data_IF_058675492979
#
_entry.id   IF_058675492979
#
_cell.length_a   1.000
_cell.length_b   1.000
_cell.length_c   1.000
_cell.angle_alpha   90.00
_cell.angle_beta   90.00
_cell.angle_gamma   90.00
#
_symmetry.space_group_name_H-M   'P 1'
#
loop_
_entity.id
_entity.type
_entity.pdbx_description
1 polymer ?
#
# COMPACT_ATOMS: atom_id res chain seq x y z
N UNK A 1 -37.58 12.39 14.73
CA UNK A 1 -36.41 11.41 14.38
C UNK A 1 -37.21 10.07 14.26
N UNK A 2 -37.42 9.70 12.54
CA UNK A 2 -38.14 8.68 12.06
C UNK A 2 -37.51 8.03 11.41
N UNK A 3 -36.37 8.75 10.72
CA UNK A 3 -35.10 7.72 9.50
C UNK A 3 -34.50 7.24 10.14
N UNK A 4 -33.69 7.28 11.07
CA UNK A 4 -32.35 6.73 11.76
C UNK A 4 -32.96 5.12 11.76
N UNK A 5 -34.01 4.72 12.46
CA UNK A 5 -34.85 2.96 12.23
C UNK A 5 -34.55 2.55 10.87
N UNK A 6 -35.45 2.85 10.31
CA UNK A 6 -35.65 2.18 9.14
C UNK A 6 -34.09 1.95 8.12
N UNK A 7 -33.49 2.99 8.00
CA UNK A 7 -32.27 2.97 7.37
C UNK A 7 -30.83 1.83 8.23
N UNK A 8 -31.04 1.91 9.82
CA UNK A 8 -30.48 0.98 10.70
C UNK A 8 -31.02 -0.49 10.42
N UNK A 9 -32.12 -0.75 9.81
CA UNK A 9 -32.72 -2.02 9.40
C UNK A 9 -32.33 -2.67 8.03
N UNK A 10 -32.24 -1.67 7.46
CA UNK A 10 -31.51 -1.42 5.80
C UNK A 10 -29.91 -1.81 5.55
N UNK A 11 -29.76 -1.13 6.39
CA UNK A 11 -28.31 -1.31 6.65
C UNK A 11 -27.81 -2.86 7.21
N UNK A 12 -28.22 -3.59 8.22
CA UNK A 12 -28.40 -5.11 8.63
C UNK A 12 -28.86 -6.11 7.81
N UNK A 13 -29.76 -5.90 6.59
CA UNK A 13 -30.21 -6.64 5.50
C UNK A 13 -29.51 -6.62 4.73
N UNK A 14 -28.69 -5.63 4.43
CA UNK A 14 -27.27 -5.63 3.22
C UNK A 14 -26.24 -6.32 4.16
N UNK A 15 -26.04 -5.98 4.87
CA UNK A 15 -24.58 -6.95 5.52
C UNK A 15 -25.24 -8.55 5.62
N UNK A 16 -26.03 -8.57 6.18
CA UNK A 16 -27.04 -10.01 5.58
C UNK A 16 -26.82 -10.84 4.32
N UNK A 17 -27.25 -10.26 3.72
CA UNK A 17 -27.07 -10.59 1.80
C UNK A 17 -25.71 -10.85 1.54
N UNK A 18 -24.96 -9.69 1.96
CA UNK A 18 -23.08 -9.64 1.58
C UNK A 18 -22.63 -11.10 1.91
N UNK A 19 -23.09 -10.90 3.50
CA UNK A 19 -22.53 -12.42 4.20
C UNK A 19 -22.48 -13.33 3.61
N UNK A 20 -24.11 -13.83 3.12
CA UNK A 20 -24.49 -15.02 2.70
C UNK A 20 -23.90 -14.98 1.50
N UNK A 21 -23.59 -14.11 0.43
CA UNK A 21 -22.98 -14.10 -0.64
C UNK A 21 -21.44 -14.70 -0.29
N UNK A 22 -21.01 -14.03 0.58
CA UNK A 22 -19.24 -14.22 0.84
C UNK A 22 -19.66 -16.01 1.21
N UNK A 23 -20.22 -16.47 2.06
CA UNK A 23 -20.13 -17.69 2.68
C UNK A 23 -20.23 -18.89 1.32
N UNK A 24 -21.48 -18.39 0.74
CA UNK A 24 -21.28 -19.08 -0.69
C UNK A 24 -20.33 -18.69 -1.95
N UNK A 25 -19.92 -18.11 -1.52
CA UNK A 25 -18.05 -18.37 -2.23
C UNK A 25 -17.09 -18.93 -1.70
N UNK A 26 -17.18 -19.35 0.13
CA UNK A 26 -16.47 -20.27 0.36
C UNK A 26 -15.48 -19.11 0.94
N UNK A 27 -16.00 -17.92 1.42
CA UNK A 27 -14.74 -16.80 2.05
C UNK A 27 -14.89 -17.04 3.53
N UNK A 28 -13.36 -17.74 4.24
CA UNK A 28 -13.16 -18.15 5.36
C UNK A 28 -12.84 -19.63 5.60
N UNK A 29 -13.09 -20.29 4.31
CA UNK A 29 -13.24 -21.71 4.12
C UNK A 29 -11.56 -22.46 4.34
N UNK A 30 -10.23 -21.35 4.18
CA UNK A 30 -9.23 -21.73 3.93
C UNK A 30 -8.81 -20.58 4.81
N UNK A 31 -7.19 -21.37 5.26
CA UNK A 31 -6.81 -20.20 6.11
C UNK A 31 -5.95 -19.17 5.44
N UNK A 32 -5.35 -19.96 4.47
CA UNK A 32 -4.29 -18.66 3.08
C UNK A 32 -5.52 -18.22 2.57
N UNK A 33 -5.20 -16.75 2.20
CA UNK A 33 -6.08 -15.64 1.20
C UNK A 33 -4.81 -15.54 0.23
N UNK A 34 -5.06 -15.88 -1.28
CA UNK A 34 -4.43 -15.15 -2.73
C UNK A 34 -4.71 -14.02 -2.57
N UNK A 35 -4.01 -13.30 -2.58
CA UNK A 35 -3.77 -11.63 -3.17
C UNK A 35 -4.47 -11.94 -4.66
N UNK A 36 -6.11 -11.57 -5.48
CA UNK A 36 -5.81 -11.40 -6.40
C UNK A 36 -5.69 -9.76 -7.15
N UNK A 37 -5.48 -9.03 -6.40
CA UNK A 37 -5.06 -7.78 -6.80
C UNK A 37 -3.44 -7.47 -6.77
N UNK A 38 -2.87 -8.37 -7.52
CA UNK A 38 -1.44 -8.07 -7.16
C UNK A 38 -0.84 -7.22 -8.08
N UNK A 39 -0.49 -5.60 -7.83
CA UNK A 39 0.18 -4.79 -8.96
C UNK A 39 1.42 -5.93 -9.40
N UNK A 40 1.97 -6.15 -10.73
CA UNK A 40 3.07 -6.98 -10.42
C UNK A 40 4.40 -5.52 -10.56
N UNK A 41 5.64 -5.96 -10.17
CA UNK A 41 6.73 -4.50 -10.18
C UNK A 41 6.67 -4.97 -11.60
N UNK A 42 6.81 -3.40 -12.40
CA UNK A 42 6.84 -3.33 -13.35
C UNK A 42 8.70 -2.92 -14.11
N UNK A 43 8.92 -2.97 -14.95
CA UNK A 43 10.62 -3.18 -15.11
C UNK A 43 10.46 -1.64 -14.84
N UNK A 44 9.99 -0.69 -15.20
CA UNK A 44 10.29 0.67 -15.15
C UNK A 44 10.22 0.77 -13.58
N UNK A 45 9.71 0.14 -12.65
CA UNK A 45 9.90 0.37 -11.28
C UNK A 45 11.48 -0.24 -10.65
N UNK A 46 12.29 -1.45 -11.82
CA UNK A 46 13.54 -1.44 -11.33
C UNK A 46 14.20 -0.57 -11.89
N UNK A 47 14.14 0.41 -12.89
CA UNK A 47 14.77 1.22 -13.77
C UNK A 47 14.49 2.50 -12.69
N UNK A 48 13.77 2.74 -12.13
CA UNK A 48 13.88 4.34 -10.78
C UNK A 48 14.30 3.36 -9.98
N UNK A 49 14.01 2.80 -9.14
CA UNK A 49 14.99 2.09 -8.20
C UNK A 49 16.62 2.02 -8.17
N UNK A 50 16.89 1.67 -9.73
CA UNK A 50 18.17 1.39 -9.90
C UNK A 50 19.25 3.18 -10.65
N UNK A 51 17.75 4.37 -10.58
CA UNK A 51 18.24 5.79 -10.60
C UNK A 51 18.51 6.36 -9.15
N UNK A 52 17.26 5.79 -8.03
CA UNK A 52 17.71 6.21 -7.04
C UNK A 52 18.66 5.94 -6.44
N UNK A 53 18.79 4.54 -6.30
CA UNK A 53 20.35 4.09 -5.70
C UNK A 53 21.71 4.95 -6.36
N UNK A 54 21.72 4.89 -7.90
CA UNK A 54 22.95 5.50 -8.46
C UNK A 54 22.98 7.11 -7.99
N UNK A 55 22.00 7.68 -7.99
CA UNK A 55 21.90 9.06 -6.98
C UNK A 55 22.66 9.38 -5.89
N UNK A 56 22.26 8.32 -4.96
CA UNK A 56 22.51 8.03 -3.49
C UNK A 56 24.43 8.13 -3.48
N UNK A 57 24.79 6.82 -4.55
CA UNK A 57 25.79 6.44 -4.20
C UNK A 57 26.93 7.68 -4.81
N UNK A 58 26.20 8.25 -6.36
CA UNK A 58 27.26 9.56 -6.91
C UNK A 58 27.08 10.60 -5.42
N UNK A 59 25.89 11.12 -5.06
CA UNK A 59 25.66 11.74 -3.56
C UNK A 59 26.53 11.57 -2.86
N UNK A 60 26.82 10.76 -2.08
CA UNK A 60 27.50 9.90 -1.20
C UNK A 60 29.17 10.61 -1.65
N UNK A 61 29.65 9.39 -2.65
CA UNK A 61 31.22 9.89 -3.66
C UNK A 61 31.27 11.56 -3.47
N UNK A 62 30.26 11.71 -4.15
CA UNK A 62 30.56 13.33 -4.14
C UNK A 62 30.65 14.09 -2.89
N UNK A 63 30.15 13.60 -2.12
CA UNK A 63 30.32 14.04 -0.48
C UNK A 63 31.95 13.78 -0.08
N UNK A 64 32.39 12.70 -0.43
CA UNK A 64 33.58 12.05 0.24
C UNK A 64 34.78 12.44 -0.66
N UNK A 65 34.61 13.12 -1.87
CA UNK A 65 35.32 13.51 -2.70
C UNK A 65 35.68 15.30 -2.16
N UNK A 66 34.55 15.75 -1.65
CA UNK A 66 34.63 16.51 -1.10
C UNK A 66 35.10 17.09 0.05
N UNK A 67 36.34 17.01 0.09
CA UNK A 67 37.04 17.56 1.70
C UNK A 67 36.14 19.07 2.18
N UNK A 68 34.87 19.26 1.80
CA UNK A 68 34.53 20.33 2.23
C UNK A 68 34.60 20.63 3.45
N UNK A 69 35.85 21.33 4.02
CA UNK A 69 36.00 21.69 5.44
C UNK A 69 34.92 22.06 5.96
N UNK A 70 33.52 22.11 5.96
CA UNK A 70 32.45 22.50 6.80
C UNK A 70 32.66 22.97 8.41
N UNK A 71 33.38 23.47 8.66
CA UNK A 71 33.46 24.79 9.19
C UNK A 71 31.74 25.92 8.87
N UNK A 72 31.16 25.43 9.89
CA UNK A 72 29.74 26.28 10.22
C UNK A 72 29.92 27.37 11.05
N UNK A 73 30.65 28.43 10.52
CA UNK A 73 30.31 29.70 11.17
C UNK A 73 28.76 30.18 11.88
N UNK A 74 29.26 29.91 12.81
CA UNK A 74 28.20 30.70 14.04
C UNK A 74 28.34 32.07 13.63
#
# INVERSE_FOLDING_TARGET
ASVLLPLLILSLHRVEVVSNAMDLRGFGRYPTRTWYCRKPLTAVDFIFASLALFLVIAGIYLRTRMKVSFWYAL
#
